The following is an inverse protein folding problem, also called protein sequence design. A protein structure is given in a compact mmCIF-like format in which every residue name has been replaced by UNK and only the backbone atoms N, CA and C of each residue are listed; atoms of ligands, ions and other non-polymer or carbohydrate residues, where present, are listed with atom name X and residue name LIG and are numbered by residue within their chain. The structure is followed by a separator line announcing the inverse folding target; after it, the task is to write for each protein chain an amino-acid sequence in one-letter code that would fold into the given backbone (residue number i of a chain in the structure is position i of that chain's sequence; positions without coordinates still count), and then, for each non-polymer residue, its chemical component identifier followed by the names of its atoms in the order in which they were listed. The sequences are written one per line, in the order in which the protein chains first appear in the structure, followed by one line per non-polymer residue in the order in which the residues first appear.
data_IF_018712954660
#
_entry.id   IF_018712954660
#
_cell.length_a   1.000
_cell.length_b   1.000
_cell.length_c   1.000
_cell.angle_alpha   90.00
_cell.angle_beta   90.00
_cell.angle_gamma   90.00
#
_symmetry.space_group_name_H-M   'P 1'
#
loop_
_entity.id
_entity.type
_entity.pdbx_description
1 polymer ?
#
# COMPACT_ATOMS: atom_id res chain seq x y z
N UNK A 1 1.24 -15.02 -13.04
CA UNK A 1 1.35 -13.12 -12.80
C UNK A 1 0.18 -12.67 -14.27
N UNK A 2 -1.16 -12.41 -14.53
CA UNK A 2 -1.64 -12.32 -15.69
C UNK A 2 -1.68 -10.36 -15.49
N UNK A 3 -1.12 -9.77 -16.65
CA UNK A 3 -1.03 -8.04 -16.42
C UNK A 3 -1.53 -7.62 -17.85
N UNK A 4 -2.18 -6.71 -18.13
CA UNK A 4 -2.37 -6.11 -19.45
C UNK A 4 -1.06 -5.70 -20.13
N UNK A 5 -0.27 -5.31 -19.37
CA UNK A 5 1.43 -4.62 -20.07
C UNK A 5 2.15 -4.62 -19.30
N UNK A 6 3.50 -5.08 -19.49
CA UNK A 6 4.64 -4.84 -18.66
C UNK A 6 5.87 -3.83 -19.09
N UNK A 7 5.94 -2.58 -18.64
CA UNK A 7 6.81 -1.69 -18.98
C UNK A 7 7.17 -1.17 -17.90
N UNK A 8 8.84 -0.86 -17.73
CA UNK A 8 9.92 -0.02 -16.81
C UNK A 8 10.79 0.85 -17.59
N UNK A 9 11.07 1.03 -16.50
CA UNK A 9 12.18 2.52 -16.99
C UNK A 9 13.54 2.19 -17.10
N UNK A 10 13.84 0.94 -16.46
CA UNK A 10 14.96 0.11 -16.08
C UNK A 10 14.91 -1.16 -16.93
N UNK A 11 15.46 -2.19 -16.63
CA UNK A 11 15.39 -3.57 -17.20
C UNK A 11 14.72 -4.69 -16.21
N UNK A 12 14.33 -5.61 -16.65
CA UNK A 12 12.91 -6.60 -16.50
C UNK A 12 13.39 -7.70 -16.07
N UNK A 13 13.35 -8.53 -14.91
CA UNK A 13 13.67 -9.58 -14.74
C UNK A 13 12.53 -10.45 -13.99
N UNK A 14 12.33 -11.88 -15.29
CA UNK A 14 10.84 -12.28 -14.79
C UNK A 14 11.70 -13.56 -14.45
N UNK A 15 11.23 -14.36 -13.43
CA UNK A 15 11.31 -15.81 -12.90
C UNK A 15 10.88 -16.40 -12.92
N UNK A 16 9.06 -16.17 -13.28
CA UNK A 16 8.15 -16.61 -13.40
C UNK A 16 7.56 -16.17 -15.44
N UNK A 17 6.94 -17.22 -15.69
CA UNK A 17 5.93 -16.93 -17.20
C UNK A 17 5.06 -15.82 -16.67
N UNK A 18 4.76 -14.95 -17.35
CA UNK A 18 3.69 -13.78 -17.28
C UNK A 18 2.82 -13.65 -18.44
N UNK A 19 1.37 -13.90 -18.53
CA UNK A 19 0.63 -13.81 -19.53
C UNK A 19 0.51 -12.45 -19.58
N UNK A 20 1.00 -11.53 -21.29
CA UNK A 20 0.56 -10.27 -20.77
C UNK A 20 -0.75 -10.20 -22.63
N UNK A 21 -1.85 -9.02 -22.14
CA UNK A 21 -1.71 -8.41 -23.49
C UNK A 21 -1.52 -7.71 -24.55
N UNK A 22 -1.02 -6.47 -24.02
CA UNK A 22 0.88 -6.45 -24.83
C UNK A 22 1.40 -7.33 -25.85
N UNK A 23 1.72 -6.84 -27.05
CA UNK A 23 2.35 -7.91 -27.77
C UNK A 23 3.51 -8.02 -27.53
N UNK A 24 4.33 -6.81 -26.78
CA UNK A 24 5.63 -6.48 -26.20
C UNK A 24 5.45 -5.98 -25.10
N UNK A 25 6.90 -6.47 -24.18
CA UNK A 25 7.35 -5.83 -23.17
C UNK A 25 7.79 -4.80 -23.12
N UNK A 26 7.77 -3.83 -22.64
CA UNK A 26 8.27 -2.56 -22.90
C UNK A 26 9.60 -2.18 -22.26
N UNK A 27 11.09 -2.09 -22.25
CA UNK A 27 12.08 -1.62 -21.12
C UNK A 27 12.49 -0.43 -22.03
N UNK A 28 12.83 0.72 -21.13
CA UNK A 28 13.65 1.76 -21.24
C UNK A 28 12.46 2.87 -21.97
N UNK A 29 11.26 2.48 -20.89
CA UNK A 29 10.56 3.30 -21.18
C UNK A 29 10.96 5.00 -20.68
N UNK A 30 10.10 6.02 -20.69
CA UNK A 30 9.95 6.90 -20.25
C UNK A 30 9.49 7.15 -18.43
N UNK A 31 10.33 7.72 -17.33
CA UNK A 31 9.25 7.43 -16.18
C UNK A 31 8.11 8.00 -16.03
N UNK A 32 7.47 7.04 -15.71
CA UNK A 32 6.04 7.34 -15.15
C UNK A 32 5.43 8.81 -14.18
N UNK A 33 5.10 9.56 -14.39
CA UNK A 33 4.62 10.63 -13.45
C UNK A 33 4.03 10.10 -12.14
N UNK A 34 4.61 10.37 -11.10
CA UNK A 34 4.05 10.24 -9.89
C UNK A 34 2.61 10.37 -9.94
N UNK A 35 1.83 9.45 -9.56
CA UNK A 35 0.46 9.81 -9.36
C UNK A 35 -0.10 10.25 -8.50
N UNK A 36 0.47 9.96 -6.99
CA UNK A 36 0.58 10.86 -5.93
C UNK A 36 1.29 11.95 -5.50
N UNK A 37 2.01 12.54 -6.34
CA UNK A 37 2.47 13.43 -6.08
C UNK A 37 2.29 14.93 -5.59
N UNK A 38 0.77 15.19 -5.87
CA UNK A 38 0.14 16.18 -5.66
C UNK A 38 -0.16 15.75 -3.97
N UNK A 39 -0.35 14.93 -3.48
CA UNK A 39 -0.45 14.43 -2.11
C UNK A 39 0.14 14.79 -0.97
N UNK A 40 -0.09 15.63 -0.01
CA UNK A 40 0.47 16.15 1.10
C UNK A 40 0.66 15.52 2.00
N UNK A 41 1.75 15.81 2.77
CA UNK A 41 2.00 14.89 3.74
C UNK A 41 1.17 14.74 4.98
N UNK A 42 0.43 14.16 5.64
CA UNK A 42 -0.04 14.28 6.82
C UNK A 42 -0.14 14.84 8.00
N UNK A 43 -0.27 16.24 8.55
CA UNK A 43 0.32 16.57 9.58
C UNK A 43 0.42 15.80 10.62
N UNK A 44 1.33 15.84 11.94
CA UNK A 44 1.41 15.20 12.94
C UNK A 44 0.91 16.26 13.90
N UNK A 45 -0.05 15.39 14.88
CA UNK A 45 -0.95 15.62 16.10
C UNK A 45 -0.19 15.73 16.96
N UNK A 46 -0.24 16.40 18.21
CA UNK A 46 -0.12 15.88 19.32
C UNK A 46 -1.36 15.94 20.47
N UNK A 47 -1.17 15.40 21.62
CA UNK A 47 -0.44 14.59 21.74
C UNK A 47 -0.21 12.91 21.50
N UNK A 48 0.85 12.26 21.27
CA UNK A 48 1.24 11.08 20.90
C UNK A 48 0.02 10.36 21.48
N UNK A 49 -0.27 9.01 20.55
CA UNK A 49 -0.90 8.10 20.91
C UNK A 49 -0.13 6.79 21.06
N UNK A 50 -0.42 5.79 21.34
CA UNK A 50 0.18 4.42 21.90
C UNK A 50 -0.66 2.92 22.00
N UNK A 51 -0.35 2.57 21.13
CA UNK A 51 -0.45 0.94 20.94
C UNK A 51 -0.12 -0.06 22.10
N UNK A 52 -1.73 -0.36 23.22
CA UNK A 52 -1.37 -0.73 24.02
C UNK A 52 -1.09 -2.46 23.85
N UNK A 53 0.58 -2.96 24.00
CA UNK A 53 1.18 -4.28 23.59
C UNK A 53 0.25 -5.15 24.17
N UNK A 54 0.13 -5.47 25.59
CA UNK A 54 -0.77 -6.23 26.26
C UNK A 54 -2.19 -6.87 26.22
N UNK A 55 -2.59 -5.96 25.06
CA UNK A 55 -4.31 -6.26 25.14
C UNK A 55 -4.03 -7.09 23.58
N UNK A 56 -4.53 -8.07 23.51
CA UNK A 56 -4.44 -9.18 22.56
C UNK A 56 -5.95 -8.72 21.57
N UNK A 57 -6.95 -7.54 21.93
CA UNK A 57 -7.64 -7.00 21.21
C UNK A 57 -8.47 -5.35 21.92
N UNK A 58 -8.19 -4.84 20.59
CA UNK A 58 -7.88 -3.17 21.06
C UNK A 58 -8.69 -2.26 20.00
N UNK A 59 -9.08 -1.35 20.26
CA UNK A 59 -9.36 -0.08 18.66
C UNK A 59 -8.74 1.04 19.21
N UNK A 60 -7.93 0.91 18.25
CA UNK A 60 -7.22 1.76 17.85
C UNK A 60 -7.41 3.30 17.28
N UNK A 61 -7.18 4.48 17.15
CA UNK A 61 -7.95 5.77 17.10
C UNK A 61 -7.05 6.64 15.98
N UNK A 62 -7.28 7.39 15.23
CA UNK A 62 -6.51 8.25 14.40
C UNK A 62 -5.73 9.47 15.10
N UNK A 63 -4.72 9.48 14.61
CA UNK A 63 -3.76 10.51 15.08
C UNK A 63 -2.57 9.66 15.14
N UNK A 64 -1.45 10.93 15.54
CA UNK A 64 -0.05 10.31 15.50
C UNK A 64 0.33 9.30 16.67
N UNK A 65 1.18 8.69 16.20
CA UNK A 65 2.07 7.55 16.92
C UNK A 65 3.56 7.15 16.32
N UNK A 66 4.08 8.21 17.89
CA UNK A 66 5.32 8.76 17.76
C UNK A 66 6.18 7.62 18.13
N UNK A 67 5.86 6.35 18.43
CA UNK A 67 6.80 5.26 18.90
C UNK A 67 6.60 4.29 17.76
N UNK A 68 6.04 4.13 16.68
CA UNK A 68 5.37 3.47 16.10
C UNK A 68 4.59 2.82 15.86
N UNK A 69 4.06 1.46 15.84
CA UNK A 69 2.72 0.52 15.96
C UNK A 69 3.54 -1.06 15.90
N UNK A 70 3.42 -1.46 17.05
CA UNK A 70 3.52 -3.35 17.48
C UNK A 70 1.92 -3.47 17.35
N UNK A 71 1.84 -4.47 16.29
CA UNK A 71 0.28 -4.79 16.47
C UNK A 71 -0.15 -6.68 16.57
N UNK A 72 -0.32 -6.55 17.68
CA UNK A 72 -1.12 -8.23 18.04
C UNK A 72 -2.18 -8.28 18.06
N UNK A 73 -2.78 -9.82 18.29
CA UNK A 73 -3.74 -10.03 18.27
C UNK A 73 -5.14 -9.35 17.75
N UNK A 74 -6.09 -9.13 18.40
CA UNK A 74 -7.21 -8.06 16.87
C UNK A 74 -6.84 -6.78 17.53
N UNK A 75 -6.92 -6.24 16.32
CA UNK A 75 -6.21 -4.59 16.11
C UNK A 75 -7.70 -4.24 15.40
N UNK A 76 -8.22 -3.73 15.60
CA UNK A 76 -9.87 -2.64 14.62
C UNK A 76 -8.99 -1.28 14.59
N UNK A 77 -9.23 -0.26 13.83
CA UNK A 77 -8.75 0.61 13.23
C UNK A 77 -9.95 1.50 13.31
N UNK A 78 -10.31 2.65 13.77
CA UNK A 78 -11.25 3.34 13.57
C UNK A 78 -11.10 4.13 12.30
N UNK A 79 -11.89 4.54 11.20
CA UNK A 79 -11.61 5.37 10.42
C UNK A 79 -11.24 6.42 10.17
N UNK A 80 -9.73 6.96 9.36
CA UNK A 80 -9.31 8.32 9.09
C UNK A 80 -7.85 7.79 9.10
N UNK A 81 -7.07 8.72 9.29
CA UNK A 81 -5.40 9.23 9.20
C UNK A 81 -4.65 8.60 9.99
N UNK A 82 -3.60 7.83 10.23
CA UNK A 82 -2.55 7.19 11.47
C UNK A 82 -1.73 8.14 10.79
N UNK A 83 -0.68 8.83 11.84
CA UNK A 83 0.58 9.23 11.40
C UNK A 83 1.44 8.57 12.07
N UNK A 84 2.44 7.34 11.41
CA UNK A 84 3.34 6.79 12.31
C UNK A 84 4.79 6.95 12.35
N UNK A 85 5.05 7.75 13.64
CA UNK A 85 6.57 7.92 13.29
C UNK A 85 7.73 7.12 14.39
N UNK A 86 7.82 5.56 13.26
CA UNK A 86 8.28 4.57 13.60
C UNK A 86 7.65 3.32 13.21
N UNK A 87 8.09 2.14 13.26
CA UNK A 87 7.80 0.64 11.98
C UNK A 87 6.93 0.67 12.74
N UNK A 88 5.97 0.29 11.32
CA UNK A 88 4.58 -0.80 11.76
C UNK A 88 5.08 -2.07 11.65
N UNK A 89 5.13 -3.03 12.97
CA UNK A 89 4.95 -4.16 12.69
C UNK A 89 3.50 -5.15 12.95
N UNK A 90 2.94 -5.53 11.87
CA UNK A 90 1.88 -6.41 11.96
C UNK A 90 2.63 -8.01 12.31
N UNK A 91 2.12 -8.62 13.86
CA UNK A 91 2.38 -9.76 14.37
C UNK A 91 2.00 -11.26 13.84
N UNK A 92 2.53 -11.99 13.94
CA UNK A 92 2.39 -13.13 12.72
C UNK A 92 1.00 -13.60 14.17
N UNK A 93 -0.50 -14.07 13.28
CA UNK A 93 -1.63 -13.95 13.84
C UNK A 93 -2.30 -13.05 14.07
N UNK A 94 -1.29 -11.55 13.90
CA UNK A 94 -2.47 -10.48 14.17
C UNK A 94 -3.68 -10.47 13.57
N UNK A 95 -5.03 -10.01 13.62
CA UNK A 95 -5.82 -9.60 13.15
C UNK A 95 -6.28 -8.43 12.97
N UNK A 96 -6.23 -7.76 11.70
CA UNK A 96 -6.43 -6.16 11.42
C UNK A 96 -7.02 -5.64 10.94
N UNK A 97 -8.47 -4.95 11.17
CA UNK A 97 -9.82 -4.92 10.42
C UNK A 97 -9.70 -3.23 10.62
N UNK A 98 -11.33 -2.90 9.95
CA UNK A 98 -11.16 -1.44 9.77
C UNK A 98 -12.82 -1.43 11.20
N UNK A 99 -12.51 -0.88 12.03
CA UNK A 99 -13.83 -0.83 13.43
C UNK A 99 -14.95 -0.24 12.71
N UNK A 100 -15.88 -0.93 13.54
CA UNK A 100 -17.36 -0.47 12.47
C UNK A 100 -17.96 0.22 12.75
N UNK A 101 -18.57 1.40 12.58
CA UNK A 101 -18.91 1.26 10.95
C UNK A 101 -17.48 1.88 10.52
N UNK A 102 -16.87 1.43 9.44
CA UNK A 102 -16.18 1.59 8.27
C UNK A 102 -16.32 2.77 7.72
N UNK A 103 -17.10 4.10 7.72
CA UNK A 103 -17.30 4.83 6.78
C UNK A 103 -16.48 5.59 5.63
N UNK A 104 -15.06 5.83 6.24
CA UNK A 104 -14.50 5.89 5.01
C UNK A 104 -13.05 5.42 5.02
N UNK A 105 -13.14 4.43 5.50
CA UNK A 105 -11.92 3.78 5.32
C UNK A 105 -10.50 4.20 5.91
N UNK A 106 -9.26 4.21 5.78
CA UNK A 106 -7.75 3.98 6.68
C UNK A 106 -7.02 4.74 5.76
N UNK A 107 -6.14 5.49 6.23
CA UNK A 107 -4.99 6.13 5.50
C UNK A 107 -3.67 5.59 6.42
N UNK A 108 -3.09 5.23 6.63
CA UNK A 108 -1.36 4.99 7.20
C UNK A 108 -0.13 5.60 6.69
N UNK A 109 0.35 6.63 7.20
CA UNK A 109 0.97 7.27 6.67
C UNK A 109 2.35 7.10 7.45
N UNK A 110 3.77 6.26 6.95
CA UNK A 110 5.07 6.65 7.86
C UNK A 110 5.94 7.31 7.64
N UNK A 111 6.43 8.19 8.40
CA UNK A 111 6.58 9.37 8.64
C UNK A 111 8.29 8.78 7.89
N UNK A 112 8.71 9.71 7.37
CA UNK A 112 10.45 10.06 7.25
C UNK A 112 10.96 8.05 6.36
N UNK A 113 11.97 7.70 7.13
CA UNK A 113 11.88 6.38 6.27
C UNK A 113 11.77 5.18 6.75
N UNK A 114 10.57 5.29 8.01
CA UNK A 114 10.09 3.87 8.33
C UNK A 114 9.36 2.89 7.95
N UNK A 115 9.34 2.02 7.99
CA UNK A 115 9.27 0.67 7.58
C UNK A 115 7.56 -0.35 8.01
N UNK A 116 6.80 -0.37 7.34
CA UNK A 116 6.01 -1.58 7.68
C UNK A 116 6.34 -2.77 7.15
N UNK A 117 6.14 -4.11 8.33
CA UNK A 117 6.17 -5.15 8.36
C UNK A 117 5.41 -6.25 8.84
N UNK A 118 4.58 -6.45 7.90
CA UNK A 118 3.75 -7.91 8.08
C UNK A 118 4.42 -8.87 7.93
N UNK A 119 3.72 -9.80 8.75
CA UNK A 119 4.00 -11.45 9.03
C UNK A 119 3.10 -12.47 8.66
N UNK A 120 3.41 -12.98 7.16
CA UNK A 120 2.68 -14.37 6.74
C UNK A 120 1.57 -14.65 7.20
N UNK A 121 1.37 -14.69 8.45
CA UNK A 121 0.17 -15.45 9.22
C UNK A 121 -0.57 -14.11 9.65
N UNK A 122 -0.74 -12.92 9.27
CA UNK A 122 -1.45 -12.45 9.96
C UNK A 122 -2.76 -11.91 8.83
N UNK A 123 -3.75 -11.06 9.24
CA UNK A 123 -4.88 -10.85 8.37
C UNK A 123 -5.32 -9.92 8.23
N UNK A 124 -4.68 -9.19 7.46
CA UNK A 124 -5.57 -7.62 7.40
C UNK A 124 -6.36 -7.00 6.55
N UNK A 125 -7.44 -6.79 7.00
CA UNK A 125 -8.69 -6.66 6.04
C UNK A 125 -8.70 -4.63 6.38
N UNK A 126 -8.13 -4.05 5.31
CA UNK A 126 -8.22 -2.68 5.67
C UNK A 126 -8.73 -1.96 4.27
N UNK A 127 -9.04 -1.16 4.06
CA UNK A 127 -10.32 -0.14 2.95
C UNK A 127 -9.47 1.36 2.82
N UNK A 128 -8.93 1.88 1.95
CA UNK A 128 -8.58 3.36 1.56
C UNK A 128 -10.24 4.20 2.09
N UNK A 129 -9.99 5.18 2.37
CA UNK A 129 -10.81 6.35 1.88
C UNK A 129 -11.31 6.19 0.15
N UNK A 130 -12.77 6.68 -0.06
CA UNK A 130 -13.26 6.63 -1.26
C UNK A 130 -13.09 8.49 -1.65
N UNK A 131 -13.12 9.06 -1.00
CA UNK A 131 -13.25 10.51 -0.77
C UNK A 131 -11.75 11.22 0.28
N UNK A 132 -11.96 12.76 -0.01
CA UNK A 132 -10.95 13.41 0.73
C UNK A 132 -9.92 12.99 0.06
N UNK A 133 -9.24 14.05 1.04
CA UNK A 133 -7.49 14.63 0.34
C UNK A 133 -6.68 12.57 0.37
N UNK A 134 -6.87 11.81 0.73
CA UNK A 134 -6.20 10.83 0.74
C UNK A 134 -7.26 9.83 0.16
N UNK A 135 -8.25 9.91 -0.72
CA UNK A 135 -8.69 9.03 -1.41
C UNK A 135 -7.66 8.17 -2.21
N UNK A 136 -8.63 6.78 -1.96
CA UNK A 136 -7.79 6.08 -3.20
C UNK A 136 -6.12 5.84 -2.46
N UNK A 137 -6.01 6.23 -1.42
CA UNK A 137 -4.30 5.92 -0.76
C UNK A 137 -4.68 5.05 0.70
N UNK A 138 -3.73 3.71 0.97
CA UNK A 138 -4.59 3.24 2.26
C UNK A 138 -3.11 3.29 2.96
N UNK A 139 -1.89 3.15 2.06
CA UNK A 139 -0.24 3.22 2.84
C UNK A 139 0.25 4.10 2.05
N UNK A 140 0.66 5.54 2.59
CA UNK A 140 1.49 6.28 2.21
C UNK A 140 3.16 6.68 3.02
N UNK A 141 4.21 6.08 2.22
CA UNK A 141 5.33 6.96 2.59
C UNK A 141 5.90 7.71 2.47
N UNK A 142 6.55 8.60 3.22
CA UNK A 142 7.33 9.71 3.09
C UNK A 142 7.60 10.06 2.07
N UNK A 143 7.68 11.13 1.23
CA UNK A 143 8.59 11.72 -0.16
C UNK A 143 9.75 12.16 0.38
N UNK A 144 10.21 12.30 1.42
CA UNK A 144 11.35 12.90 1.92
C UNK A 144 11.85 11.92 2.79
N UNK A 145 11.84 10.85 3.07
CA UNK A 145 12.58 9.55 3.53
C UNK A 145 13.71 9.62 2.40
N UNK A 146 14.42 8.56 3.16
CA UNK A 146 15.93 7.64 2.08
C UNK A 146 15.41 6.10 1.68
N UNK A 147 15.79 5.63 1.27
CA UNK A 147 15.65 4.15 0.96
C UNK A 147 15.73 3.01 2.03
N UNK A 148 14.50 2.40 1.79
CA UNK A 148 14.70 1.51 2.98
C UNK A 148 13.40 0.31 2.18
N UNK A 149 13.18 -1.16 3.11
CA UNK A 149 12.41 -1.44 2.69
C UNK A 149 11.70 -2.04 3.74
N UNK A 150 10.24 -2.17 3.07
CA UNK A 150 8.28 -2.43 3.14
C UNK A 150 8.33 -3.58 2.84
N UNK A 151 7.87 -4.41 3.85
CA UNK A 151 7.20 -5.79 3.42
C UNK A 151 5.70 -6.13 3.82
N UNK A 152 4.66 -6.53 3.02
CA UNK A 152 3.55 -6.75 2.89
C UNK A 152 3.25 -8.24 2.71
N UNK A 153 3.63 -8.72 3.77
CA UNK A 153 3.33 -10.27 3.47
C UNK A 153 1.86 -10.82 4.30
N UNK A 154 1.00 -11.19 4.13
CA UNK A 154 0.16 -12.02 4.29
C UNK A 154 -0.78 -13.09 3.79
N UNK A 155 -1.97 -13.71 4.92
CA UNK A 155 -2.67 -14.61 4.18
C UNK A 155 -3.42 -14.41 2.99
N UNK A 156 -3.96 -15.39 2.00
CA UNK A 156 -4.81 -15.01 1.17
C UNK A 156 -6.42 -14.45 1.70
N UNK A 157 -6.85 -14.73 2.81
CA UNK A 157 -7.96 -13.51 3.61
C UNK A 157 -7.83 -12.19 4.03
N UNK A 158 -6.16 -12.38 3.58
CA UNK A 158 -6.18 -10.45 4.02
C UNK A 158 -6.25 -9.48 2.52
N UNK A 159 -7.35 -8.36 2.61
CA UNK A 159 -7.83 -8.17 1.88
C UNK A 159 -7.10 -6.06 1.85
N UNK A 160 -6.13 -5.84 1.47
CA UNK A 160 -5.58 -4.42 1.36
C UNK A 160 -6.50 -3.65 0.18
N UNK A 161 -7.64 -2.70 0.23
CA UNK A 161 -7.99 -2.42 -0.91
C UNK A 161 -7.54 -1.10 -0.99
N UNK A 162 -6.87 -0.41 -1.76
CA UNK A 162 -6.45 0.96 -2.33
C UNK A 162 -4.59 0.90 -2.66
N UNK A 163 -4.06 2.05 -2.61
CA UNK A 163 -2.84 2.00 -3.08
C UNK A 163 -1.62 1.99 -1.59
N UNK A 164 -0.33 1.36 -1.76
CA UNK A 164 0.93 1.44 -1.71
C UNK A 164 1.51 2.06 -1.99
N UNK A 165 1.66 3.21 -1.44
CA UNK A 165 2.34 4.45 -2.26
C UNK A 165 4.04 4.55 -1.69
N UNK A 166 5.09 4.27 -2.10
CA UNK A 166 6.21 4.28 -0.90
C UNK A 166 7.51 4.84 -2.04
N UNK A 167 7.32 5.77 -2.64
CA UNK A 167 8.08 6.45 -3.42
C UNK A 167 9.63 6.57 -3.43
N UNK A 168 10.09 6.04 -2.37
CA UNK A 168 11.45 6.12 -1.92
C UNK A 168 12.14 5.04 -1.54
N UNK A 169 11.18 3.59 -1.29
CA UNK A 169 10.85 2.30 -0.56
C UNK A 169 11.11 1.35 -1.67
N UNK A 170 12.14 0.21 -1.08
CA UNK A 170 11.30 -0.76 -1.94
C UNK A 170 10.01 -1.66 -0.90
N UNK A 171 9.38 -2.28 -1.73
CA UNK A 171 8.05 -2.64 -1.50
C UNK A 171 8.07 -4.30 -2.16
N UNK A 172 7.94 -5.29 -0.55
CA UNK A 172 8.32 -6.79 -0.87
C UNK A 172 6.91 -7.04 -0.65
N UNK A 173 6.27 -6.92 -1.93
CA UNK A 173 4.77 -7.64 -1.51
C UNK A 173 4.52 -9.10 -1.75
N UNK A 174 4.80 -9.72 -0.81
CA UNK A 174 4.81 -10.85 -0.19
C UNK A 174 3.35 -11.70 -0.02
N UNK A 175 2.51 -12.69 -0.84
CA UNK A 175 1.66 -12.93 -0.41
C UNK A 175 0.78 -13.12 -1.73
N UNK A 176 -0.43 -14.06 -1.30
CA UNK A 176 -1.39 -13.96 -2.27
C UNK A 176 -3.14 -12.96 -1.67
N UNK A 177 -2.49 -11.97 -1.53
CA UNK A 177 -3.61 -11.52 -1.22
C UNK A 177 -3.61 -10.56 -1.98
N UNK A 178 -5.18 -9.94 -2.41
CA UNK A 178 -5.90 -8.66 -3.09
C UNK A 178 -6.51 -7.68 -2.37
N UNK A 179 -6.97 -6.37 -2.64
CA UNK A 179 -7.86 -6.01 -2.43
C UNK A 179 -9.43 -6.46 -2.71
N UNK A 180 -10.84 -5.86 -2.12
CA UNK A 180 -11.25 -6.27 -2.50
C UNK A 180 -12.07 -6.20 -3.65
N UNK A 181 -12.31 -7.29 -4.58
CA UNK A 181 -12.57 -7.09 -6.25
C UNK A 181 -11.08 -6.96 -7.04
N UNK A 182 -10.10 -7.32 -6.53
CA UNK A 182 -8.44 -7.59 -6.91
C UNK A 182 -7.99 -5.91 -6.81
N UNK A 183 -8.99 -4.99 -6.12
CA UNK A 183 -8.23 -3.49 -6.20
C UNK A 183 -7.60 -3.47 -5.44
N UNK A 184 -5.84 -3.38 -5.64
CA UNK A 184 -4.58 -3.02 -5.11
C UNK A 184 -3.85 -2.36 -5.80
N UNK A 185 -3.09 -1.14 -5.91
CA UNK A 185 -2.60 -0.48 -6.47
C UNK A 185 -1.08 -0.52 -5.67
N UNK A 186 0.26 -0.48 -6.75
CA UNK A 186 1.28 -0.47 -5.48
C UNK A 186 1.93 0.33 -6.67
N UNK A 187 2.73 1.70 -5.68
CA UNK A 187 3.63 2.84 -6.49
C UNK A 187 4.58 2.81 -5.40
N UNK A 188 5.60 2.37 -5.87
CA UNK A 188 7.06 2.59 -4.66
C UNK A 188 8.29 2.46 -6.21
N UNK A 189 9.77 2.47 -5.34
CA UNK A 189 11.36 2.85 -6.48
C UNK A 189 11.20 1.27 -6.97
N UNK A 190 11.25 0.53 -5.95
CA UNK A 190 11.26 -1.30 -6.47
C UNK A 190 9.80 -1.79 -5.82
N UNK A 191 9.05 -2.58 -6.97
CA UNK A 191 7.93 -3.67 -6.31
C UNK A 191 8.97 -4.50 -6.30
N UNK A 192 8.64 -5.88 -5.59
CA UNK A 192 9.40 -7.01 -5.16
C UNK A 192 7.80 -7.55 -5.12
N UNK A 193 7.58 -8.59 -5.96
CA UNK A 193 6.33 -9.26 -6.03
C UNK A 193 6.21 -10.71 -5.92
N UNK A 194 5.73 -11.69 -4.90
CA UNK A 194 5.93 -13.05 -4.92
C UNK A 194 4.72 -13.49 -4.50
N UNK A 195 4.02 -14.21 -5.29
CA UNK A 195 2.57 -14.84 -4.66
C UNK A 195 1.67 -14.41 -6.17
N UNK A 196 0.57 -15.41 -5.79
CA UNK A 196 -0.91 -15.74 -6.87
C UNK A 196 -1.77 -14.75 -7.11
N UNK A 197 -1.65 -13.06 -6.14
CA UNK A 197 -2.43 -12.55 -6.51
C UNK A 197 -3.58 -11.92 -7.89
N UNK A 198 -4.42 -11.86 -7.58
CA UNK A 198 -5.10 -11.20 -8.54
C UNK A 198 -4.99 -9.57 -8.72
N UNK A 199 -4.77 -8.92 -9.59
CA UNK A 199 -4.28 -7.27 -9.61
C UNK A 199 -6.04 -7.06 -10.54
N UNK A 200 -6.89 -6.25 -9.93
CA UNK A 200 -7.71 -5.53 -11.01
C UNK A 200 -7.43 -4.12 -11.41
N UNK A 201 -7.58 -3.62 -12.91
CA UNK A 201 -7.44 -2.52 -12.94
C UNK A 201 -8.12 -1.36 -12.91
N UNK A 202 -9.58 -1.66 -13.13
CA UNK A 202 -10.59 -0.66 -12.76
C UNK A 202 -10.88 -0.71 -10.95
N UNK A 203 -10.66 0.47 -10.53
CA UNK A 203 -10.78 0.44 -8.79
C UNK A 203 -11.29 1.67 -8.99
N UNK A 204 -12.04 2.37 -9.95
CA UNK A 204 -12.81 3.62 -9.98
C UNK A 204 -13.49 3.76 -8.55
N UNK A 205 -14.38 2.50 -8.60
CA UNK A 205 -15.61 2.01 -7.29
C UNK A 205 -14.64 2.31 -5.87
N UNK A 206 -13.60 1.97 -5.70
CA UNK A 206 -12.59 2.84 -4.77
C UNK A 206 -12.03 3.71 -4.58
N UNK A 207 -12.52 5.03 -5.60
CA UNK A 207 -11.75 6.10 -5.39
C UNK A 207 -9.92 6.15 -5.44
N UNK A 208 -9.81 5.02 -6.41
CA UNK A 208 -8.62 4.99 -7.32
C UNK A 208 -8.71 5.32 -8.84
N UNK A 209 -7.86 6.01 -9.54
CA UNK A 209 -7.30 6.25 -10.62
C UNK A 209 -6.56 5.60 -11.20
N UNK A 210 -6.82 5.72 -12.42
CA UNK A 210 -5.83 4.49 -13.54
C UNK A 210 -4.01 5.30 -13.30
N UNK A 211 -3.67 4.24 -12.95
CA UNK A 211 -2.14 4.58 -12.91
C UNK A 211 -1.63 4.91 -14.31
N UNK A 212 -1.57 6.35 -15.21
CA UNK A 212 -0.49 6.28 -16.07
C UNK A 212 0.46 5.75 -16.16
N UNK A 213 1.17 4.53 -16.59
CA UNK A 213 2.44 3.77 -17.27
C UNK A 213 3.12 3.99 -18.01
N UNK A 214 3.25 4.24 -18.30
CA UNK A 214 3.44 5.50 -20.10
C UNK A 214 2.68 6.74 -20.60
N UNK A 215 3.22 7.56 -20.76
CA UNK A 215 3.00 8.40 -21.89
C UNK A 215 3.31 8.21 -23.15
N UNK A 216 2.72 7.67 -24.48
CA UNK A 216 3.68 7.52 -25.81
C UNK A 216 3.36 9.26 -26.64
N UNK A 217 4.58 9.16 -26.89
CA UNK A 217 3.98 10.52 -27.96
C UNK A 217 4.41 9.77 -29.08
N UNK A 218 3.37 9.83 -30.23
CA UNK A 218 3.21 9.10 -31.44
C UNK A 218 3.50 10.73 -32.41
N UNK A 219 4.78 10.48 -32.94
CA UNK A 219 5.20 11.33 -34.27
C UNK A 219 4.00 11.28 -35.37
N UNK A 220 3.47 12.06 -35.69
CA UNK A 220 2.48 11.86 -36.68
C UNK A 220 3.55 12.74 -38.00
N UNK A 221 3.36 12.13 -39.08
CA UNK A 221 4.31 12.08 -39.91
C UNK A 221 2.95 12.51 -40.77
#
# INVERSE_FOLDING_TARGET
LKADCLITVGGMVLNNPVTTKCASKITQALPAADPFSSLPAPAVTNPCRNVNASKTTQTLQPGTYCSGMNLNGNVALSSGTYVVQGNLKINAGAVITCAAPCTNGVTIFMSGSNTVSMNGNATVNLSAPTSGTYSGVLFYGDRTGVWAQSTFNGTATSLLTGAIYFPKQQVNYLGNFSGKGGCTQVVADTVQWSGNSTINQDCTAYGMDGITAATSIVLVE
#
